data_IF_816242095898
#
_entry.id   IF_816242095898
#
_cell.length_a   1.000
_cell.length_b   1.000
_cell.length_c   1.000
_cell.angle_alpha   90.00
_cell.angle_beta   90.00
_cell.angle_gamma   90.00
#
_symmetry.space_group_name_H-M   'P 1'
#
loop_
_entity.id
_entity.type
_entity.pdbx_description
1 polymer ?
#
# COMPACT_ATOMS: atom_id res chain seq x y z
N UNK A 1 6.05 -28.23 52.39
CA UNK A 1 5.59 -27.22 51.33
C UNK A 1 5.75 -28.19 50.09
N UNK A 2 4.00 -28.98 49.46
CA UNK A 2 4.46 -29.57 48.65
C UNK A 2 3.64 -28.95 47.54
N UNK A 3 5.07 -29.04 46.31
CA UNK A 3 4.61 -28.30 45.36
C UNK A 3 3.30 -28.76 44.43
N UNK A 4 2.26 -28.13 44.77
CA UNK A 4 1.31 -28.77 43.76
C UNK A 4 1.60 -28.39 42.39
N UNK A 5 1.66 -29.56 41.77
CA UNK A 5 1.72 -29.88 40.79
C UNK A 5 0.71 -29.40 39.58
N UNK A 6 0.54 -28.47 39.59
CA UNK A 6 -0.46 -28.14 38.48
C UNK A 6 -0.04 -28.52 37.24
N UNK A 7 -2.04 -30.06 37.39
CA UNK A 7 -1.95 -30.62 36.13
C UNK A 7 -1.80 -29.76 34.80
N UNK A 8 -1.41 -29.98 33.53
CA UNK A 8 -1.60 -29.39 32.80
C UNK A 8 -2.77 -28.45 32.55
N UNK A 9 -2.34 -27.24 32.07
CA UNK A 9 -3.68 -25.60 31.82
C UNK A 9 -4.35 -26.02 30.88
N UNK A 10 -5.28 -26.45 31.35
CA UNK A 10 -6.42 -26.85 30.22
C UNK A 10 -6.90 -25.60 28.96
N UNK A 11 -6.21 -25.13 28.14
CA UNK A 11 -5.91 -24.15 27.03
C UNK A 11 -7.68 -24.44 26.22
N UNK A 12 -8.54 -23.71 26.01
CA UNK A 12 -9.86 -23.74 25.11
C UNK A 12 -8.85 -23.72 23.59
N UNK A 13 -9.53 -24.17 22.75
CA UNK A 13 -8.52 -24.67 21.11
C UNK A 13 -8.83 -22.50 20.41
N UNK A 14 -8.00 -22.62 19.63
CA UNK A 14 -8.16 -21.02 19.35
C UNK A 14 -9.39 -21.08 18.17
N UNK A 15 -9.89 -19.75 18.01
CA UNK A 15 -11.60 -20.08 17.62
C UNK A 15 -11.16 -20.18 15.92
N UNK A 16 -12.14 -20.98 15.13
CA UNK A 16 -12.26 -21.47 13.61
C UNK A 16 -12.41 -20.14 13.13
N UNK A 17 -11.76 -19.87 11.91
CA UNK A 17 -12.18 -18.84 11.09
C UNK A 17 -12.99 -18.67 10.52
N UNK A 18 -13.87 -19.13 10.47
CA UNK A 18 -15.42 -19.24 9.97
C UNK A 18 -16.43 -18.38 11.18
N UNK A 19 -15.91 -18.42 12.35
CA UNK A 19 -16.59 -17.70 13.46
C UNK A 19 -16.34 -16.40 13.50
N UNK A 20 -17.24 -15.41 14.63
CA UNK A 20 -16.74 -14.45 14.72
C UNK A 20 -16.51 -14.28 16.15
N UNK A 21 -15.83 -13.12 16.65
CA UNK A 21 -15.78 -13.19 18.35
C UNK A 21 -16.98 -12.31 18.42
N UNK A 22 -17.27 -12.52 19.80
CA UNK A 22 -18.31 -11.10 20.66
C UNK A 22 -17.83 -9.93 19.92
N UNK A 23 -16.66 -9.29 20.36
CA UNK A 23 -16.05 -7.90 20.02
C UNK A 23 -16.33 -7.58 18.34
N UNK A 24 -15.73 -8.58 17.47
CA UNK A 24 -15.80 -8.66 15.69
C UNK A 24 -17.23 -8.16 15.96
N UNK A 25 -18.44 -9.06 16.22
CA UNK A 25 -19.91 -9.14 15.88
C UNK A 25 -20.22 -7.63 16.16
N UNK A 26 -19.68 -6.80 17.45
CA UNK A 26 -19.78 -5.57 17.77
C UNK A 26 -19.66 -4.50 16.98
N UNK A 27 -18.59 -4.85 16.53
CA UNK A 27 -17.66 -3.55 15.58
C UNK A 27 -18.51 -3.74 14.11
N UNK A 28 -18.68 -4.94 13.80
CA UNK A 28 -19.53 -4.69 12.60
C UNK A 28 -20.73 -4.39 12.55
N UNK A 29 -21.09 -4.99 13.21
CA UNK A 29 -22.68 -4.46 13.83
C UNK A 29 -22.85 -3.01 13.95
N UNK A 30 -22.14 -2.00 14.64
CA UNK A 30 -21.45 -0.88 14.72
C UNK A 30 -21.52 -0.22 13.73
N UNK A 31 -20.33 -0.53 13.09
CA UNK A 31 -19.91 -0.06 11.64
C UNK A 31 -21.25 0.05 10.13
N UNK A 32 -22.17 -0.91 10.54
CA UNK A 32 -23.38 -1.04 9.76
C UNK A 32 -24.20 -0.27 9.87
N UNK A 33 -24.60 -0.21 11.01
CA UNK A 33 -25.70 0.93 11.80
C UNK A 33 -24.85 2.13 11.17
N UNK A 34 -23.46 2.35 11.58
CA UNK A 34 -23.02 3.82 11.60
C UNK A 34 -23.09 4.17 10.05
N UNK A 35 -22.51 3.21 9.09
CA UNK A 35 -22.68 3.24 7.67
C UNK A 35 -24.27 3.72 7.27
N UNK A 36 -25.41 2.95 7.73
CA UNK A 36 -26.73 2.78 7.15
C UNK A 36 -27.17 4.44 7.83
N UNK A 37 -26.64 4.98 9.05
CA UNK A 37 -27.20 6.49 9.61
C UNK A 37 -26.68 7.49 8.81
N UNK A 38 -25.37 7.31 8.36
CA UNK A 38 -24.64 8.64 7.14
C UNK A 38 -25.92 8.37 6.01
N UNK A 39 -25.85 7.35 5.33
CA UNK A 39 -26.64 7.32 4.08
C UNK A 39 -28.15 7.34 4.38
N UNK A 40 -28.67 7.07 5.40
CA UNK A 40 -29.95 7.91 5.90
C UNK A 40 -29.90 9.08 6.23
N UNK A 41 -28.84 10.48 6.86
CA UNK A 41 -28.49 11.25 6.89
C UNK A 41 -28.60 11.82 5.49
N UNK A 42 -28.02 11.37 4.65
CA UNK A 42 -27.85 11.92 3.01
C UNK A 42 -29.46 11.76 2.63
N UNK A 43 -30.25 11.35 3.08
CA UNK A 43 -31.37 11.68 2.58
C UNK A 43 -32.78 11.94 3.77
N UNK A 44 -32.62 12.20 4.69
CA UNK A 44 -33.38 13.06 5.89
C UNK A 44 -32.79 13.94 6.13
N UNK A 45 -31.29 14.44 5.76
CA UNK A 45 -30.87 15.73 6.45
C UNK A 45 -29.96 15.91 5.70
N UNK A 46 -29.83 15.95 4.21
CA UNK A 46 -28.64 16.57 3.32
C UNK A 46 -28.21 17.84 3.84
N UNK A 47 -28.63 18.95 4.17
CA UNK A 47 -28.31 20.20 4.19
C UNK A 47 -27.34 20.17 5.10
N UNK A 48 -27.66 19.48 6.22
CA UNK A 48 -26.76 19.42 7.53
C UNK A 48 -25.49 18.31 7.45
N UNK A 49 -25.67 17.27 6.78
CA UNK A 49 -24.49 16.46 6.70
C UNK A 49 -23.78 16.25 5.28
N UNK A 50 -24.31 16.97 4.38
CA UNK A 50 -23.67 17.31 3.64
C UNK A 50 -23.16 18.40 3.34
N UNK A 51 -23.98 19.53 3.12
CA UNK A 51 -23.55 21.39 2.98
C UNK A 51 -22.65 21.93 4.32
N UNK A 52 -23.12 21.25 5.57
CA UNK A 52 -22.31 22.16 7.14
C UNK A 52 -21.23 21.39 7.22
N UNK A 53 -21.47 19.58 6.88
CA UNK A 53 -20.16 19.26 7.77
C UNK A 53 -19.31 18.64 6.26
N UNK A 54 -20.05 17.14 6.08
CA UNK A 54 -18.98 16.64 4.93
C UNK A 54 -18.37 17.76 3.58
N UNK A 55 -19.34 18.56 3.00
CA UNK A 55 -18.46 19.37 2.35
C UNK A 55 -17.41 20.61 2.66
N UNK A 56 -17.17 21.24 3.43
CA UNK A 56 -16.42 22.00 3.90
C UNK A 56 -15.23 21.20 4.70
N UNK A 57 -15.34 19.97 5.37
CA UNK A 57 -14.14 19.43 5.98
C UNK A 57 -13.53 18.25 4.61
N UNK A 58 -14.47 17.36 4.11
CA UNK A 58 -13.62 16.54 2.79
C UNK A 58 -13.84 16.93 1.85
N UNK A 59 -14.67 17.68 1.23
CA UNK A 59 -15.15 17.88 -0.38
C UNK A 59 -14.40 19.40 -0.90
N UNK A 60 -14.68 20.30 -0.04
CA UNK A 60 -14.13 21.28 -0.25
C UNK A 60 -12.53 21.83 -0.48
N UNK A 61 -11.90 20.85 0.33
CA UNK A 61 -10.19 20.94 -0.07
C UNK A 61 -9.86 20.19 -0.79
N UNK A 62 -10.48 18.76 -1.20
CA UNK A 62 -10.59 18.27 -1.89
C UNK A 62 -10.33 18.98 -3.75
N UNK A 63 -11.82 19.88 -3.57
CA UNK A 63 -12.01 20.64 -5.24
C UNK A 63 -10.70 21.92 -5.00
N UNK A 64 -9.94 22.30 -3.68
CA UNK A 64 -9.29 23.25 -4.00
C UNK A 64 -7.95 22.75 -4.16
N UNK A 65 -7.35 21.21 -3.96
CA UNK A 65 -6.20 20.69 -4.26
C UNK A 65 -6.37 19.98 -5.82
N UNK A 66 -7.38 20.37 -6.20
CA UNK A 66 -7.72 20.00 -7.52
C UNK A 66 -8.02 20.88 -8.51
N UNK A 67 -8.11 22.81 -8.18
CA UNK A 67 -8.25 23.43 -9.08
C UNK A 67 -6.38 24.36 -9.39
N UNK A 68 -6.57 25.15 -10.20
CA UNK A 68 -5.16 25.66 -10.82
C UNK A 68 -3.88 25.86 -9.21
N UNK A 69 -4.42 26.31 -8.10
CA UNK A 69 -4.07 26.45 -6.89
C UNK A 69 -2.92 25.31 -6.56
N UNK A 70 -2.93 23.58 -6.87
CA UNK A 70 -2.64 22.81 -6.22
C UNK A 70 -2.35 22.72 -5.41
N UNK A 71 -2.89 23.57 -3.62
CA UNK A 71 -1.67 23.59 -2.93
C UNK A 71 -2.96 23.85 -1.18
N UNK A 72 -4.22 22.57 -1.15
CA UNK A 72 -4.63 22.37 -0.36
C UNK A 72 -3.73 21.86 0.97
N UNK A 73 -3.43 22.29 2.20
CA UNK A 73 -2.99 21.80 3.40
C UNK A 73 -4.04 21.04 3.93
N UNK A 74 -3.65 19.88 4.77
CA UNK A 74 -4.65 18.98 6.02
C UNK A 74 -5.03 19.62 7.16
N UNK A 75 -6.58 19.72 7.23
CA UNK A 75 -6.72 20.09 8.51
C UNK A 75 -6.06 18.86 9.31
N UNK A 76 -6.73 18.67 10.87
CA UNK A 76 -6.48 17.73 11.77
C UNK A 76 -7.61 16.99 11.98
N UNK A 77 -8.64 17.24 11.30
CA UNK A 77 -10.12 16.84 11.39
C UNK A 77 -10.36 15.85 10.03
N UNK A 78 -9.57 16.54 9.04
CA UNK A 78 -9.58 15.11 7.55
C UNK A 78 -8.62 14.24 8.20
N UNK A 79 -7.80 14.82 9.12
CA UNK A 79 -6.24 13.83 9.18
C UNK A 79 -6.84 12.57 10.08
N UNK A 80 -7.48 13.25 11.28
CA UNK A 80 -8.17 12.06 11.84
C UNK A 80 -9.35 11.07 11.29
N UNK A 81 -10.60 11.91 10.68
CA UNK A 81 -11.20 10.83 9.70
C UNK A 81 -10.69 10.31 8.96
N UNK A 82 -9.62 10.15 8.44
CA UNK A 82 -9.06 9.35 7.04
C UNK A 82 -8.39 8.34 8.10
N UNK A 83 -7.48 8.79 9.20
CA UNK A 83 -6.46 7.59 10.06
C UNK A 83 -7.66 6.77 10.73
N UNK A 84 -8.93 7.33 11.57
CA UNK A 84 -9.79 6.26 12.38
C UNK A 84 -10.49 5.62 11.07
N UNK A 85 -10.95 5.93 10.02
CA UNK A 85 -11.66 5.09 8.80
C UNK A 85 -10.56 3.97 8.71
N UNK A 86 -9.43 4.25 8.03
CA UNK A 86 -7.87 3.52 7.81
C UNK A 86 -7.98 2.48 8.95
N UNK A 87 -7.87 3.03 10.08
CA UNK A 87 -8.45 1.43 11.30
C UNK A 87 -9.17 1.20 11.45
N UNK A 88 -10.45 1.40 11.29
CA UNK A 88 -11.45 1.18 11.37
C UNK A 88 -11.66 -0.26 9.94
N UNK A 89 -11.58 0.31 8.90
CA UNK A 89 -11.46 -0.23 7.69
C UNK A 89 -10.42 -2.07 8.08
N UNK A 90 -9.34 -1.70 8.71
CA UNK A 90 -8.71 -3.24 9.43
C UNK A 90 -9.06 -3.70 9.74
N UNK A 91 -9.73 -3.15 11.06
CA UNK A 91 -10.67 -4.21 12.08
C UNK A 91 -12.08 -4.88 11.38
N UNK A 92 -12.67 -4.04 10.23
CA UNK A 92 -13.66 -4.60 9.37
C UNK A 92 -13.35 -5.71 8.54
N UNK A 93 -12.84 -5.26 7.82
CA UNK A 93 -12.28 -6.33 6.14
C UNK A 93 -10.83 -7.57 6.93
N UNK A 94 -10.83 -7.22 7.94
CA UNK A 94 -9.74 -8.73 8.33
C UNK A 94 -10.83 -9.61 8.78
N UNK A 95 -11.72 -9.69 9.25
CA UNK A 95 -13.01 -10.40 9.77
C UNK A 95 -13.71 -10.95 8.26
N UNK A 96 -13.57 -10.07 7.18
CA UNK A 96 -14.70 -10.72 6.25
C UNK A 96 -13.27 -10.95 5.37
N UNK A 97 -12.05 -10.92 5.00
CA UNK A 97 -11.46 -11.64 4.03
C UNK A 97 -11.20 -12.93 4.59
N UNK A 98 -11.02 -13.33 6.22
CA UNK A 98 -10.76 -14.32 6.89
C UNK A 98 -11.54 -15.36 6.13
N UNK A 99 -13.37 -14.84 6.46
CA UNK A 99 -14.89 -15.57 6.09
C UNK A 99 -14.54 -16.00 4.52
N UNK A 100 -14.31 -15.30 4.00
CA UNK A 100 -14.12 -15.57 2.56
C UNK A 100 -12.77 -16.42 1.90
N UNK A 101 -11.61 -16.68 3.33
CA UNK A 101 -10.61 -17.59 3.16
C UNK A 101 -9.88 -16.87 1.72
N UNK A 102 -9.32 -15.64 1.86
CA UNK A 102 -8.58 -14.83 0.79
C UNK A 102 -7.35 -15.38 1.51
N UNK A 103 -6.80 -15.43 0.30
CA UNK A 103 -4.79 -15.48 0.68
C UNK A 103 -4.48 -14.71 1.39
N UNK A 104 -3.52 -14.92 2.32
CA UNK A 104 -3.02 -14.30 3.38
C UNK A 104 -1.48 -14.25 3.38
N UNK A 105 -1.01 -15.16 2.36
CA UNK A 105 0.28 -15.51 2.16
C UNK A 105 1.38 -14.45 1.37
N UNK A 106 2.36 -14.57 1.15
CA UNK A 106 3.45 -13.87 0.37
C UNK A 106 2.98 -13.58 -0.62
N UNK A 107 3.00 -14.41 -1.31
CA UNK A 107 1.89 -14.13 -2.83
C UNK A 107 0.93 -12.72 -2.70
N UNK A 108 0.29 -13.40 -1.78
CA UNK A 108 -0.59 -11.95 -1.54
C UNK A 108 -0.10 -10.57 -1.24
N UNK A 109 0.77 -10.52 -0.26
CA UNK A 109 1.79 -9.89 -0.06
C UNK A 109 2.36 -8.45 -1.22
N UNK A 110 2.86 -9.23 -2.23
CA UNK A 110 3.43 -8.59 -3.40
C UNK A 110 2.61 -8.02 -4.37
N UNK A 111 1.39 -8.65 -4.40
CA UNK A 111 0.17 -8.02 -5.18
C UNK A 111 -0.23 -6.97 -5.14
N UNK A 112 -0.11 -6.71 -3.14
CA UNK A 112 -1.16 -5.57 -2.80
C UNK A 112 0.29 -4.59 -2.77
N UNK A 113 0.97 -4.74 -2.62
CA UNK A 113 2.42 -3.84 -2.92
C UNK A 113 2.65 -3.29 -4.22
N UNK A 114 2.42 -4.05 -5.16
CA UNK A 114 2.17 -3.66 -6.66
C UNK A 114 1.16 -2.45 -6.75
N UNK A 115 -0.17 -2.94 -6.31
CA UNK A 115 -1.45 -2.23 -6.43
C UNK A 115 -1.01 -0.47 -5.28
N UNK A 116 -0.34 -0.75 -4.64
CA UNK A 116 0.09 0.79 -3.60
C UNK A 116 1.02 1.79 -4.03
N UNK A 117 1.90 1.17 -4.88
CA UNK A 117 2.62 1.67 -6.09
C UNK A 117 1.93 2.57 -7.01
N UNK A 118 0.80 2.09 -7.50
CA UNK A 118 0.35 2.79 -8.83
C UNK A 118 -0.82 3.83 -8.36
N UNK A 119 -1.12 4.09 -7.50
CA UNK A 119 -1.58 5.01 -6.72
C UNK A 119 -0.99 6.36 -6.89
N UNK A 120 0.48 6.40 -6.42
CA UNK A 120 1.43 7.96 -6.60
C UNK A 120 1.57 7.70 -8.06
N UNK A 121 1.79 6.89 -8.77
CA UNK A 121 2.16 7.15 -9.99
C UNK A 121 0.98 7.86 -10.76
N UNK A 122 -0.14 7.45 -10.32
CA UNK A 122 -1.20 8.38 -10.85
C UNK A 122 -1.18 9.78 -10.57
N UNK A 123 -1.20 9.98 -9.03
CA UNK A 123 -1.21 11.38 -8.69
C UNK A 123 0.21 12.36 -8.76
N UNK A 124 1.17 11.51 -9.78
CA UNK A 124 2.33 11.98 -10.12
C UNK A 124 2.55 12.85 -11.57
N UNK A 125 1.14 12.14 -12.09
CA UNK A 125 0.91 12.65 -13.69
C UNK A 125 -0.23 13.74 -13.03
N UNK A 126 -0.96 13.31 -12.04
CA UNK A 126 -2.04 14.51 -11.57
C UNK A 126 -0.91 16.12 -11.38
N UNK A 127 -0.54 15.45 -10.23
CA UNK A 127 0.62 17.04 -9.68
C UNK A 127 1.26 17.87 -11.16
N UNK A 128 1.59 16.89 -11.78
CA UNK A 128 2.21 17.68 -13.54
C UNK A 128 1.07 18.00 -14.20
N UNK A 129 0.12 18.56 -14.16
CA UNK A 129 -1.26 19.00 -14.73
C UNK A 129 -1.64 17.86 -16.11
N UNK A 130 -1.44 16.72 -15.86
CA UNK A 130 -1.39 15.44 -17.39
C UNK A 130 -3.37 15.32 -17.41
N UNK A 131 -3.66 15.40 -16.28
CA UNK A 131 -5.24 15.10 -16.53
C UNK A 131 -5.84 16.40 -16.27
N UNK A 132 -7.17 16.83 -17.53
CA UNK A 132 -8.09 17.57 -17.16
C UNK A 132 -8.29 18.28 -16.04
N UNK A 133 -8.55 19.49 -15.83
CA UNK A 133 -9.32 20.18 -14.81
C UNK A 133 -10.98 19.77 -14.59
N UNK A 134 -11.45 18.76 -15.31
CA UNK A 134 -12.98 18.42 -15.32
C UNK A 134 -12.45 17.03 -14.41
N UNK A 135 -11.69 16.08 -14.67
CA UNK A 135 -11.17 14.68 -14.45
C UNK A 135 -10.26 14.59 -13.13
N UNK A 136 -9.48 15.77 -13.37
CA UNK A 136 -8.67 15.96 -11.77
C UNK A 136 -8.73 15.56 -10.84
N UNK A 137 -10.26 15.70 -9.97
CA UNK A 137 -10.95 15.38 -8.59
C UNK A 137 -10.62 13.88 -9.09
N UNK A 138 -10.69 13.14 -9.43
CA UNK A 138 -10.33 11.77 -9.89
C UNK A 138 -9.13 11.08 -9.35
N UNK A 139 -8.60 11.97 -9.45
CA UNK A 139 -6.96 11.73 -9.17
C UNK A 139 -6.53 11.85 -7.22
N UNK A 140 -7.62 12.91 -7.22
CA UNK A 140 -7.13 13.59 -5.46
C UNK A 140 -8.07 12.18 -4.53
N UNK A 141 -6.70 12.30 -3.20
CA UNK A 141 -7.38 11.67 -1.91
C UNK A 141 -9.06 12.41 -1.44
N UNK A 142 -10.21 11.45 -1.55
CA UNK A 142 -10.10 10.34 -1.58
C UNK A 142 -10.36 9.45 -2.55
N UNK A 143 -10.97 10.19 -3.39
CA UNK A 143 -11.30 9.36 -4.94
C UNK A 143 -10.30 8.55 -5.12
N UNK A 144 -9.25 8.88 -5.58
CA UNK A 144 -8.43 7.97 -6.40
C UNK A 144 -7.75 6.79 -5.38
N UNK A 145 -8.13 6.50 -4.39
CA UNK A 145 -8.01 5.23 -3.32
C UNK A 145 -9.06 4.39 -3.77
N UNK A 146 -10.44 5.17 -3.79
CA UNK A 146 -11.79 4.25 -3.99
C UNK A 146 -11.69 3.79 -5.23
N UNK A 147 -11.80 4.21 -6.40
CA UNK A 147 -11.69 3.92 -7.96
C UNK A 147 -10.15 3.16 -7.80
N UNK A 148 -9.43 3.09 -7.40
CA UNK A 148 -7.87 2.53 -7.54
C UNK A 148 -8.71 0.65 -6.87
N UNK A 149 -9.46 1.27 -5.56
CA UNK A 149 -10.13 0.07 -5.01
C UNK A 149 -10.73 -0.62 -5.14
N UNK A 150 -11.96 0.38 -5.91
CA UNK A 150 -12.51 -0.64 -6.97
C UNK A 150 -11.94 -1.65 -8.28
N UNK A 151 -10.96 -1.43 -8.80
CA UNK A 151 -10.27 -1.88 -9.79
C UNK A 151 -9.40 -2.91 -9.46
N UNK A 152 -9.05 -3.06 -7.90
CA UNK A 152 -8.06 -4.44 -7.43
C UNK A 152 -9.23 -5.43 -7.08
N UNK A 153 -10.18 -5.07 -6.60
CA UNK A 153 -11.48 -5.87 -6.34
C UNK A 153 -12.00 -6.40 -7.72
N UNK A 154 -12.41 -5.27 -7.95
CA UNK A 154 -12.70 -5.95 -9.99
C UNK A 154 -11.85 -6.81 -10.23
N UNK A 155 -11.05 -6.56 -10.39
CA UNK A 155 -9.30 -7.46 -10.90
C UNK A 155 -9.78 -8.94 -10.39
N UNK A 156 -9.19 -8.67 -9.03
CA UNK A 156 -9.83 -9.77 -8.46
C UNK A 156 -10.47 -10.90 -8.87
N UNK A 157 -12.06 -10.56 -8.33
CA UNK A 157 -12.99 -11.26 -8.65
C UNK A 157 -13.29 -11.61 -10.05
N UNK A 158 -12.62 -10.93 -11.01
CA UNK A 158 -12.42 -11.29 -12.34
C UNK A 158 -11.98 -11.91 -12.98
N UNK A 159 -10.22 -12.18 -12.41
CA UNK A 159 -9.79 -13.27 -12.23
C UNK A 159 -10.01 -14.48 -11.69
N UNK A 160 -10.50 -14.28 -10.49
CA UNK A 160 -11.70 -15.70 -9.79
C UNK A 160 -12.26 -16.06 -10.74
N UNK A 161 -13.11 -15.48 -11.00
CA UNK A 161 -14.48 -16.28 -12.23
C UNK A 161 -14.02 -16.66 -13.22
N UNK A 162 -12.91 -16.19 -13.94
CA UNK A 162 -12.49 -16.57 -15.40
C UNK A 162 -12.00 -17.96 -15.19
N UNK A 163 -10.80 -18.28 -13.98
CA UNK A 163 -9.62 -19.04 -13.76
C UNK A 163 -9.87 -19.81 -12.55
N UNK A 164 -10.49 -19.68 -11.66
CA UNK A 164 -10.54 -19.58 -10.25
C UNK A 164 -10.67 -21.13 -10.00
N UNK A 165 -11.87 -21.55 -11.14
CA UNK A 165 -12.09 -23.37 -10.51
C UNK A 165 -11.22 -24.25 -11.19
N UNK A 166 -9.87 -24.09 -11.37
CA UNK A 166 -9.03 -24.28 -12.02
C UNK A 166 -7.85 -24.28 -11.01
N UNK A 167 -8.12 -23.85 -9.50
CA UNK A 167 -7.22 -23.58 -8.84
C UNK A 167 -6.71 -24.66 -7.57
N UNK A 168 -5.34 -25.29 -7.33
CA UNK A 168 -5.19 -26.86 -6.97
C UNK A 168 -5.38 -27.37 -7.73
N UNK A 169 -5.13 -27.27 -9.06
CA UNK A 169 -5.07 -28.39 -10.35
C UNK A 169 -4.07 -28.54 -11.19
N UNK A 170 -3.56 -29.21 -11.51
CA UNK A 170 -2.07 -29.55 -12.25
C UNK A 170 -2.15 -29.96 -13.34
N UNK A 171 -1.59 -29.34 -14.45
CA UNK A 171 -1.78 -29.87 -15.95
C UNK A 171 -1.51 -29.09 -16.91
N UNK A 172 -0.07 -28.95 -17.78
CA UNK A 172 0.15 -28.47 -18.61
C UNK A 172 -1.24 -27.60 -19.85
N UNK A 173 -1.76 -28.12 -20.04
CA UNK A 173 -3.32 -28.07 -20.82
C UNK A 173 -3.99 -27.41 -19.79
N UNK A 174 -4.26 -27.40 -18.86
CA UNK A 174 -5.04 -26.61 -17.33
C UNK A 174 -4.41 -25.18 -17.66
N UNK A 175 -3.02 -25.37 -17.30
CA UNK A 175 -1.95 -23.95 -17.31
C UNK A 175 -2.42 -22.83 -18.29
N UNK A 176 -2.00 -23.83 -19.54
CA UNK A 176 -1.98 -22.94 -20.56
C UNK A 176 -3.80 -22.47 -21.11
N UNK A 177 -4.64 -22.56 -20.51
CA UNK A 177 -6.19 -22.60 -20.68
C UNK A 177 -6.09 -20.88 -19.77
N UNK A 178 -5.31 -21.29 -18.49
CA UNK A 178 -5.86 -20.46 -17.27
C UNK A 178 -4.97 -18.99 -17.74
N UNK A 179 -3.82 -19.25 -18.42
CA UNK A 179 -2.63 -18.00 -19.13
C UNK A 179 -3.36 -17.74 -20.11
N UNK A 180 -4.19 -17.82 -20.87
CA UNK A 180 -4.55 -17.55 -22.45
C UNK A 180 -6.08 -16.79 -22.02
N UNK A 181 -6.76 -17.43 -20.69
CA UNK A 181 -7.83 -16.80 -20.67
C UNK A 181 -7.69 -15.38 -19.81
N UNK A 182 -6.67 -15.80 -18.68
CA UNK A 182 -6.37 -14.13 -17.97
C UNK A 182 -5.83 -13.15 -18.85
N UNK A 183 -4.85 -13.89 -19.88
CA UNK A 183 -4.17 -12.66 -20.78
C UNK A 183 -5.17 -11.77 -21.40
N UNK A 184 -6.00 -12.37 -22.03
CA UNK A 184 -7.03 -11.89 -22.64
C UNK A 184 -8.08 -11.22 -21.91
N UNK A 185 -8.67 -11.11 -21.16
CA UNK A 185 -9.30 -10.87 -20.12
C UNK A 185 -8.58 -9.39 -18.93
N UNK A 186 -7.41 -9.98 -18.62
CA UNK A 186 -6.84 -8.64 -18.72
C UNK A 186 -5.97 -7.68 -19.61
N UNK A 187 -5.88 -7.97 -20.23
CA UNK A 187 -5.40 -7.32 -21.88
C UNK A 187 -6.46 -6.12 -22.01
N UNK A 188 -7.87 -7.09 -22.22
CA UNK A 188 -9.12 -5.97 -22.26
C UNK A 188 -9.45 -4.83 -21.08
N UNK A 189 -9.12 -5.37 -19.85
CA UNK A 189 -9.14 -4.92 -18.41
C UNK A 189 -8.18 -3.91 -18.27
N UNK A 190 -6.99 -4.04 -18.59
CA UNK A 190 -5.79 -2.93 -19.19
C UNK A 190 -6.44 -1.93 -20.28
N UNK A 191 -6.87 -1.99 -21.04
CA UNK A 191 -6.93 -1.29 -22.66
C UNK A 191 -7.97 -0.34 -21.74
N UNK A 192 -9.08 -1.01 -21.60
CA UNK A 192 -10.35 -0.22 -20.50
C UNK A 192 -9.60 0.76 -19.58
N UNK A 193 -8.78 0.21 -18.28
CA UNK A 193 -7.57 1.23 -17.67
C UNK A 193 -7.06 2.50 -18.83
N UNK A 194 -6.47 2.12 -19.57
CA UNK A 194 -5.91 3.36 -20.57
C UNK A 194 -6.69 4.28 -21.28
N UNK A 195 -8.01 3.59 -21.67
CA UNK A 195 -8.93 4.57 -22.19
C UNK A 195 -9.66 5.19 -21.20
N UNK A 196 -10.35 4.56 -19.84
CA UNK A 196 -11.21 6.08 -19.41
C UNK A 196 -10.03 6.77 -18.37
N UNK A 197 -8.77 6.59 -18.41
CA UNK A 197 -8.00 7.07 -17.22
C UNK A 197 -6.66 7.97 -18.29
N UNK A 198 -6.43 7.80 -19.04
CA UNK A 198 -5.54 8.22 -19.56
C UNK A 198 -6.41 8.77 -21.21
N UNK A 199 -6.37 8.14 -22.10
CA UNK A 199 -7.00 8.63 -23.55
C UNK A 199 -7.78 10.27 -23.59
N UNK A 200 -8.88 10.36 -22.98
CA UNK A 200 -9.20 11.99 -22.56
C UNK A 200 -8.26 12.76 -22.42
N UNK A 201 -7.00 12.75 -21.90
CA UNK A 201 -5.88 13.90 -21.86
C UNK A 201 -5.29 13.81 -23.45
N UNK A 202 -5.02 12.78 -23.74
CA UNK A 202 -4.89 12.97 -25.64
C UNK A 202 -5.53 13.38 -26.47
N UNK A 203 -6.46 13.15 -26.17
CA UNK A 203 -8.16 13.75 -26.98
C UNK A 203 -8.36 15.59 -27.15
N UNK A 204 -7.79 15.77 -26.00
CA UNK A 204 -7.83 17.28 -25.78
C UNK A 204 -6.60 17.77 -26.30
N UNK A 205 -5.24 16.96 -26.16
CA UNK A 205 -4.22 17.62 -26.47
C UNK A 205 -3.57 16.88 -27.66
N UNK A 206 -4.26 17.65 -28.75
CA UNK A 206 -4.00 16.43 -30.08
C UNK A 206 -2.70 16.66 -30.67
N UNK A 207 -1.86 18.05 -30.37
CA UNK A 207 -0.44 18.31 -31.10
C UNK A 207 0.62 17.41 -30.08
N UNK A 208 0.31 16.80 -28.81
CA UNK A 208 1.16 15.75 -28.26
C UNK A 208 1.20 14.65 -28.79
N UNK A 209 2.85 13.90 -28.79
CA UNK A 209 3.23 12.75 -29.10
C UNK A 209 2.48 12.00 -28.13
N UNK A 210 2.01 10.39 -29.27
CA UNK A 210 1.27 9.68 -28.51
C UNK A 210 2.57 7.55 -28.72
N UNK A 211 3.80 8.25 -29.30
CA UNK A 211 4.89 6.82 -29.72
C UNK A 211 5.27 6.95 -28.46
N UNK A 212 5.94 7.01 -27.51
CA UNK A 212 6.06 6.87 -26.48
C UNK A 212 5.39 6.10 -25.29
N UNK A 213 3.83 6.60 -25.47
CA UNK A 213 2.72 6.11 -24.67
C UNK A 213 2.52 4.87 -25.32
N UNK A 214 2.07 4.60 -26.43
CA UNK A 214 2.07 3.21 -27.50
C UNK A 214 2.78 2.21 -27.27
N UNK A 215 4.36 2.70 -27.04
CA UNK A 215 5.11 1.96 -27.07
C UNK A 215 5.49 1.08 -25.26
N UNK A 216 4.79 2.14 -24.54
CA UNK A 216 4.79 1.80 -22.62
C UNK A 216 3.14 0.73 -23.37
N UNK A 217 2.31 1.08 -23.92
CA UNK A 217 1.17 0.15 -23.47
C UNK A 217 1.84 -1.21 -24.27
N UNK A 218 2.52 -1.23 -25.83
CA UNK A 218 2.81 -2.69 -25.74
C UNK A 218 3.88 -3.36 -24.72
N UNK A 219 4.69 -2.77 -24.02
CA UNK A 219 5.18 -3.15 -22.55
C UNK A 219 5.11 -3.60 -21.51
N UNK A 220 3.41 -2.85 -21.55
CA UNK A 220 2.41 -3.32 -20.21
C UNK A 220 2.10 -4.99 -20.69
N UNK A 221 1.55 -4.81 -21.77
CA UNK A 221 0.81 -6.15 -22.52
C UNK A 221 2.23 -7.47 -22.82
N UNK A 222 3.19 -6.93 -22.89
CA UNK A 222 4.79 -7.69 -22.28
C UNK A 222 4.56 -8.62 -20.91
N UNK A 223 4.56 -7.21 -20.20
CA UNK A 223 4.96 -7.41 -18.65
C UNK A 223 3.66 -8.22 -18.05
N UNK A 224 2.16 -7.67 -18.60
CA UNK A 224 1.26 -9.02 -18.30
C UNK A 224 1.28 -10.09 -18.41
N UNK A 225 1.71 -10.12 -19.99
CA UNK A 225 2.11 -11.74 -20.22
C UNK A 225 3.42 -12.48 -19.12
N UNK A 226 4.32 -12.04 -19.22
CA UNK A 226 5.76 -12.11 -18.46
C UNK A 226 5.42 -12.54 -16.51
N UNK A 227 4.63 -11.54 -16.19
CA UNK A 227 3.63 -11.74 -15.04
C UNK A 227 2.83 -12.61 -14.77
N UNK A 228 2.03 -13.43 -16.02
CA UNK A 228 1.44 -14.26 -16.10
C UNK A 228 2.14 -15.45 -16.05
N UNK A 229 3.13 -15.85 -16.42
CA UNK A 229 4.35 -17.11 -16.94
C UNK A 229 4.77 -17.17 -15.63
N UNK A 230 5.60 -15.93 -14.73
CA UNK A 230 6.22 -16.08 -13.49
C UNK A 230 5.58 -16.82 -12.34
N UNK A 231 4.09 -16.34 -12.64
CA UNK A 231 3.40 -16.51 -11.69
C UNK A 231 2.07 -17.86 -12.05
N UNK A 232 3.09 -19.08 -12.63
CA UNK A 232 2.07 -19.91 -12.91
C UNK A 232 1.36 -21.00 -11.61
N UNK A 233 2.06 -20.90 -10.75
CA UNK A 233 1.44 -21.48 -9.65
C UNK A 233 0.93 -21.02 -8.23
N UNK A 234 0.21 -19.55 -8.89
CA UNK A 234 -0.33 -18.80 -7.84
C UNK A 234 -1.82 -19.08 -8.05
N UNK A 235 -2.46 -19.23 -6.70
CA UNK A 235 -3.89 -18.50 -6.95
C UNK A 235 -4.58 -17.78 -8.20
N UNK A 236 -5.61 -18.08 -8.93
CA UNK A 236 -6.42 -17.27 -9.69
C UNK A 236 -6.00 -15.64 -9.56
N UNK A 237 -6.43 -15.51 -7.93
CA UNK A 237 -7.37 -14.32 -7.70
C UNK A 237 -5.71 -12.95 -7.47
N UNK A 238 -5.18 -13.79 -6.81
CA UNK A 238 -3.72 -12.78 -6.68
C UNK A 238 -3.21 -12.90 -7.84
N UNK A 239 -2.54 -14.08 -8.66
CA UNK A 239 -1.89 -13.85 -10.18
C UNK A 239 -2.34 -12.81 -11.06
N UNK A 240 -3.86 -12.85 -10.93
CA UNK A 240 -4.44 -11.85 -11.51
C UNK A 240 -4.33 -10.34 -10.89
N UNK A 241 -4.56 -10.13 -10.03
CA UNK A 241 -3.99 -8.80 -9.42
C UNK A 241 -2.91 -8.59 -9.25
N UNK A 242 -1.34 -9.24 -9.34
CA UNK A 242 -0.10 -9.15 -9.66
C UNK A 242 0.29 -8.60 -10.74
N UNK A 243 -0.07 -9.20 -12.03
CA UNK A 243 -0.12 -9.51 -13.59
C UNK A 243 -0.58 -8.05 -14.04
N UNK A 244 -1.90 -7.33 -13.48
CA UNK A 244 -2.46 -5.99 -13.63
C UNK A 244 -1.94 -4.98 -13.35
N UNK A 245 -1.84 -4.93 -11.87
CA UNK A 245 -0.97 -3.72 -11.07
C UNK A 245 0.83 -3.51 -12.09
N UNK A 246 1.70 -4.51 -12.09
CA UNK A 246 2.34 -4.75 -12.81
C UNK A 246 2.36 -3.92 -14.12
N UNK A 247 1.34 -4.29 -14.97
CA UNK A 247 1.11 -4.28 -16.19
C UNK A 247 1.08 -2.43 -16.30
N UNK A 248 -0.08 -1.96 -15.08
CA UNK A 248 -0.59 -0.68 -15.38
C UNK A 248 0.39 0.24 -14.66
N UNK A 249 1.44 -0.40 -13.78
CA UNK A 249 2.74 0.81 -13.31
C UNK A 249 3.34 0.89 -14.56
N UNK A 250 3.97 -0.46 -15.73
CA UNK A 250 4.69 0.57 -16.63
C UNK A 250 4.11 0.83 -17.43
N UNK A 251 2.48 1.15 -17.80
CA UNK A 251 1.80 2.35 -18.65
C UNK A 251 1.66 3.35 -18.17
N UNK A 252 1.50 3.53 -16.64
CA UNK A 252 1.47 4.93 -15.74
C UNK A 252 2.79 5.75 -16.11
N UNK A 253 4.40 4.54 -15.41
CA UNK A 253 5.53 5.40 -15.68
C UNK A 253 5.78 5.99 -17.23
N UNK A 254 5.41 4.88 -18.36
CA UNK A 254 5.31 5.12 -19.91
C UNK A 254 4.59 6.64 -19.80
N UNK A 255 3.55 6.33 -19.79
CA UNK A 255 2.68 8.23 -19.86
C UNK A 255 3.45 9.20 -19.11
N UNK A 256 4.09 9.14 -17.87
CA UNK A 256 4.94 9.93 -17.18
C UNK A 256 6.26 10.09 -18.14
N UNK A 257 7.08 9.30 -18.74
CA UNK A 257 7.89 9.81 -19.94
C UNK A 257 7.45 10.63 -20.98
N UNK A 258 6.18 9.81 -21.51
CA UNK A 258 5.71 10.29 -22.95
C UNK A 258 5.38 11.90 -22.75
N UNK A 259 5.10 12.52 -21.00
CA UNK A 259 4.77 13.54 -20.51
C UNK A 259 6.22 14.58 -20.62
N UNK A 260 7.02 13.93 -20.43
CA UNK A 260 8.15 14.74 -20.06
C UNK A 260 8.93 15.17 -21.11
N UNK A 261 8.75 14.28 -22.21
CA UNK A 261 9.10 14.46 -23.30
C UNK A 261 8.37 15.37 -24.71
N UNK A 262 7.19 15.22 -24.21
CA UNK A 262 5.77 16.45 -24.81
C UNK A 262 5.23 16.71 -24.09
N UNK A 263 5.88 17.57 -23.17
CA UNK A 263 4.54 18.29 -21.95
C UNK A 263 3.73 19.10 -23.39
N UNK A 264 2.54 19.07 -22.44
CA UNK A 264 1.40 20.26 -22.81
C UNK A 264 1.62 21.17 -22.07
N UNK A 265 0.60 22.31 -21.98
CA UNK A 265 0.51 23.66 -21.51
C UNK A 265 -0.52 22.79 -20.23
N UNK A 266 0.78 23.47 -19.20
CA UNK A 266 0.05 22.90 -17.71
C UNK A 266 -1.00 24.40 -17.45
N UNK A 267 -2.30 24.25 -16.52
CA UNK A 267 -3.08 25.45 -15.94
C UNK A 267 -2.60 25.86 -14.67
N UNK A 268 -1.30 25.36 -14.15
CA UNK A 268 -0.49 25.17 -13.03
C UNK A 268 0.40 26.50 -13.02
N UNK A 269 0.87 26.70 -14.53
CA UNK A 269 2.09 27.55 -15.27
C UNK A 269 3.62 26.82 -14.36
N UNK A 270 3.87 25.60 -13.77
CA UNK A 270 4.49 24.73 -13.16
C UNK A 270 5.46 24.16 -14.35
N UNK A 271 5.86 25.15 -14.97
CA UNK A 271 6.91 24.55 -15.53
C UNK A 271 8.54 24.27 -15.53
N UNK A 272 8.97 23.36 -14.84
CA UNK A 272 10.29 23.13 -14.70
C UNK A 272 10.89 22.82 -15.54
N UNK A 273 12.16 23.09 -16.08
CA UNK A 273 12.51 22.71 -17.46
C UNK A 273 13.55 21.72 -17.11
N UNK A 274 14.10 21.72 -15.67
CA UNK A 274 15.08 21.38 -15.04
C UNK A 274 14.63 19.51 -14.72
N UNK A 275 14.83 18.19 -15.25
CA UNK A 275 14.59 16.99 -15.04
C UNK A 275 15.76 16.52 -14.08
N UNK A 276 15.28 16.41 -12.66
CA UNK A 276 16.48 15.92 -11.46
C UNK A 276 16.39 14.15 -11.30
N UNK A 277 17.06 14.06 -12.18
CA UNK A 277 16.90 12.04 -11.53
C UNK A 277 17.65 11.44 -10.27
N UNK A 278 18.80 12.66 -9.83
CA UNK A 278 19.88 11.71 -9.13
C UNK A 278 19.03 11.55 -7.57
N UNK A 279 17.65 11.77 -7.01
CA UNK A 279 17.29 11.89 -6.18
C UNK A 279 16.70 10.47 -5.91
N UNK A 280 16.85 9.28 -7.13
CA UNK A 280 16.18 8.70 -6.88
C UNK A 280 17.04 7.19 -5.96
N UNK A 281 18.19 7.52 -6.50
CA UNK A 281 19.18 6.34 -5.77
C UNK A 281 19.24 7.03 -4.32
N UNK A 282 18.89 8.52 -3.72
CA UNK A 282 18.56 8.66 -2.32
C UNK A 282 17.56 7.37 -1.83
N UNK A 283 16.36 7.88 -2.78
CA UNK A 283 14.84 8.00 -1.99
C UNK A 283 14.73 6.21 -1.99
N UNK A 284 14.99 5.67 -3.64
CA UNK A 284 14.41 4.34 -3.91
C UNK A 284 15.95 3.36 -3.85
N UNK A 285 17.46 4.05 -3.97
CA UNK A 285 18.50 2.95 -3.45
C UNK A 285 18.71 2.56 -2.11
N UNK A 286 18.67 3.92 -1.50
CA UNK A 286 18.91 3.65 0.26
C UNK A 286 18.20 2.57 0.63
N UNK A 287 17.48 2.80 1.13
CA UNK A 287 15.84 2.24 1.77
C UNK A 287 16.00 0.19 0.34
N UNK A 288 15.96 0.54 -0.52
CA UNK A 288 16.26 -0.61 -1.15
C UNK A 288 17.84 -1.53 -0.61
N UNK A 289 18.85 -0.96 -0.56
CA UNK A 289 20.36 -1.28 0.00
C UNK A 289 19.74 -1.70 1.70
N UNK A 290 19.18 -1.13 2.19
CA UNK A 290 18.70 -1.73 3.84
C UNK A 290 18.44 -3.08 3.62
N UNK A 291 17.03 -3.32 2.39
CA UNK A 291 16.10 -4.01 2.64
C UNK A 291 16.76 -5.28 2.05
N UNK A 292 17.74 -5.17 0.84
CA UNK A 292 18.43 -6.54 0.66
C UNK A 292 19.24 -6.73 1.77
N UNK A 293 19.71 -5.88 2.47
CA UNK A 293 20.39 -6.61 4.01
C UNK A 293 19.74 -7.09 4.59
N UNK A 294 18.72 -6.93 4.77
CA UNK A 294 17.72 -7.39 6.09
C UNK A 294 17.17 -9.23 5.51
N UNK A 295 17.02 -9.03 3.99
CA UNK A 295 16.63 -9.97 3.12
C UNK A 295 17.82 -10.79 3.16
N UNK A 296 19.07 -10.77 3.17
CA UNK A 296 19.98 -11.73 3.07
C UNK A 296 20.39 -12.47 4.40
N UNK A 297 20.00 -11.38 5.38
CA UNK A 297 19.96 -11.95 6.92
C UNK A 297 18.90 -12.76 7.36
N UNK A 298 18.06 -12.85 6.75
CA UNK A 298 16.60 -13.78 6.99
C UNK A 298 16.48 -14.81 6.23
N UNK A 299 16.72 -14.27 4.67
CA UNK A 299 16.09 -15.70 3.97
C UNK A 299 16.79 -17.13 4.26
N UNK A 300 17.83 -17.75 4.99
CA UNK A 300 18.01 -19.03 5.18
C UNK A 300 17.44 -19.45 6.34
N UNK A 301 16.75 -18.84 7.16
CA UNK A 301 15.72 -19.08 8.63
C UNK A 301 14.00 -19.19 7.55
N UNK A 302 14.24 -17.96 6.58
CA UNK A 302 12.54 -18.28 6.14
C UNK A 302 12.95 -19.51 5.27
N UNK A 303 13.64 -19.60 4.68
CA UNK A 303 13.79 -20.94 3.74
C UNK A 303 13.54 -22.31 4.42
N UNK A 304 14.22 -22.18 5.79
CA UNK A 304 14.13 -23.67 6.46
C UNK A 304 12.82 -23.47 6.84
N UNK A 305 12.14 -22.41 7.93
CA UNK A 305 10.75 -22.67 7.93
C UNK A 305 10.12 -22.62 7.01
N UNK A 306 10.44 -22.51 5.92
CA UNK A 306 9.13 -23.07 4.63
C UNK A 306 9.37 -24.72 4.66
N UNK A 307 10.44 -24.93 4.27
CA UNK A 307 10.46 -26.78 4.64
C UNK A 307 10.00 -27.76 5.68
N UNK A 308 9.68 -26.56 7.06
CA UNK A 308 8.27 -27.06 7.91
C UNK A 308 7.37 -26.88 7.63
N UNK A 309 7.03 -26.51 6.92
CA UNK A 309 5.52 -26.16 6.54
C UNK A 309 4.35 -24.86 7.46
N UNK A 310 5.61 -24.43 8.21
CA UNK A 310 5.14 -23.06 9.28
C UNK A 310 5.35 -21.75 8.30
N UNK A 311 4.73 -20.76 8.74
CA UNK A 311 4.68 -19.56 8.13
C UNK A 311 5.72 -18.62 9.65
N UNK A 312 6.38 -17.64 9.22
CA UNK A 312 6.90 -16.64 10.14
C UNK A 312 5.80 -15.91 11.07
N UNK A 313 6.67 -16.28 12.33
CA UNK A 313 5.26 -15.73 13.54
C UNK A 313 3.92 -15.75 13.54
N UNK A 314 3.58 -17.03 12.88
CA UNK A 314 2.16 -17.21 12.65
C UNK A 314 2.65 -18.70 13.67
N UNK A 315 1.34 -18.68 14.67
CA UNK A 315 1.10 -19.92 15.46
C UNK A 315 0.73 -21.04 14.82
N UNK A 316 0.90 -22.58 15.26
CA UNK A 316 0.04 -23.97 14.22
C UNK A 316 -1.07 -23.96 14.85
N UNK A 317 -2.24 -23.76 13.83
CA UNK A 317 -3.14 -23.78 13.77
C UNK A 317 -4.14 -25.05 15.14
N UNK A 318 -5.16 -24.20 15.56
CA UNK A 318 -5.71 -24.90 16.71
C UNK A 318 -4.72 -24.43 18.32
N UNK A 319 -3.47 -23.41 18.21
CA UNK A 319 -3.03 -23.30 19.75
C UNK A 319 -2.97 -21.71 19.87
N UNK A 320 -3.38 -21.34 21.02
CA UNK A 320 -3.61 -19.86 21.21
C UNK A 320 -1.97 -19.20 20.88
N UNK A 321 -2.55 -17.99 21.68
CA UNK A 321 -1.19 -17.53 21.81
C UNK A 321 -1.04 -17.63 23.50
N UNK A 322 -2.06 -17.20 24.32
CA UNK A 322 -1.85 -17.46 26.10
C UNK A 322 -1.27 -19.06 26.31
N UNK A 323 -1.60 -19.94 25.04
CA UNK A 323 -1.21 -21.09 25.60
C UNK A 323 0.81 -21.23 24.98
N UNK A 324 1.12 -20.47 24.35
CA UNK A 324 2.26 -20.54 23.83
C UNK A 324 3.04 -19.77 24.66
N UNK A 325 2.35 -18.73 25.33
CA UNK A 325 3.23 -17.67 26.27
C UNK A 325 3.16 -18.85 27.63
N UNK A 326 2.01 -19.23 28.13
CA UNK A 326 2.42 -19.88 29.49
C UNK A 326 2.99 -20.81 29.19
N UNK A 327 3.29 -21.85 28.18
CA UNK A 327 4.33 -22.96 27.92
C UNK A 327 5.31 -22.29 27.05
N UNK A 328 6.26 -21.94 27.75
CA UNK A 328 7.51 -21.30 26.90
C UNK A 328 8.52 -22.75 27.16
N UNK A 329 8.55 -23.52 27.86
CA UNK A 329 9.63 -24.87 27.70
C UNK A 329 8.80 -25.50 26.57
N UNK A 330 8.21 -25.85 26.42
CA UNK A 330 7.62 -26.89 25.17
C UNK A 330 7.65 -26.30 23.71
N UNK A 331 7.58 -25.12 23.82
CA UNK A 331 7.35 -24.35 22.19
C UNK A 331 9.07 -23.97 22.39
N UNK A 332 10.17 -23.53 22.79
CA UNK A 332 11.20 -23.49 23.21
C UNK A 332 12.31 -23.63 21.73
N UNK A 333 12.30 -25.23 21.33
CA UNK A 333 12.58 -25.99 20.42
C UNK A 333 11.52 -25.95 18.92
N UNK A 334 10.52 -25.21 19.35
CA UNK A 334 9.46 -25.25 17.90
C UNK A 334 10.41 -24.19 16.74
N UNK A 335 10.01 -24.75 15.57
CA UNK A 335 10.96 -23.99 14.39
C UNK A 335 10.19 -22.34 14.09
N UNK A 336 8.78 -22.42 14.65
CA UNK A 336 8.29 -21.08 14.31
C UNK A 336 8.77 -20.34 15.65
N UNK A 337 9.43 -20.81 16.96
CA UNK A 337 10.11 -19.86 18.01
C UNK A 337 11.41 -19.59 17.71
N UNK A 338 12.21 -20.36 16.76
CA UNK A 338 13.86 -20.65 16.50
C UNK A 338 14.06 -19.62 15.62
N UNK A 339 13.18 -20.02 14.17
CA UNK A 339 13.52 -19.48 12.99
C UNK A 339 12.56 -18.17 12.39
N UNK A 340 11.70 -17.36 13.25
CA UNK A 340 10.62 -16.91 12.72
C UNK A 340 11.69 -15.05 13.10
N UNK A 341 12.30 -15.00 13.87
CA UNK A 341 12.74 -13.80 14.32
C UNK A 341 13.19 -12.80 12.94
N UNK A 342 14.41 -14.03 12.76
CA UNK A 342 15.50 -13.92 11.32
C UNK A 342 14.16 -14.22 10.41
N UNK A 343 13.29 -14.65 9.82
CA UNK A 343 12.63 -14.83 8.53
C UNK A 343 11.68 -14.37 8.81
N UNK A 344 11.25 -13.57 9.25
CA UNK A 344 10.84 -11.93 9.08
C UNK A 344 11.27 -10.98 8.65
N UNK A 345 12.46 -10.93 8.93
CA UNK A 345 13.50 -9.67 8.21
C UNK A 345 13.36 -9.69 6.71
N UNK A 346 13.33 -10.98 6.32
CA UNK A 346 13.26 -11.35 4.53
C UNK A 346 11.46 -11.52 3.87
N UNK A 347 10.52 -11.31 5.30
CA UNK A 347 9.31 -11.31 4.53
C UNK A 347 8.94 -9.78 3.67
N UNK A 348 7.79 -10.23 2.92
CA UNK A 348 7.84 -9.09 2.29
C UNK A 348 6.93 -7.59 2.58
N UNK A 349 5.99 -8.25 3.68
CA UNK A 349 5.33 -6.65 4.35
C UNK A 349 6.38 -6.52 5.01
N UNK A 350 7.58 -6.58 5.92
CA UNK A 350 8.64 -6.11 6.76
C UNK A 350 9.50 -5.12 5.53
N UNK A 351 10.05 -5.99 4.35
CA UNK A 351 10.60 -5.31 3.67
C UNK A 351 10.14 -4.14 2.85
N UNK A 352 8.52 -4.22 2.81
CA UNK A 352 7.84 -3.28 1.75
C UNK A 352 7.19 -2.33 2.96
N UNK A 353 7.44 -2.32 4.15
CA UNK A 353 7.38 -1.02 5.19
C UNK A 353 8.65 -0.62 5.68
N UNK A 354 9.46 -1.28 5.79
CA UNK A 354 11.18 -0.60 6.16
C UNK A 354 10.68 0.61 5.09
N UNK A 355 11.09 -0.23 2.80
CA UNK A 355 11.78 0.38 1.77
C UNK A 355 10.22 2.10 2.35
N UNK A 356 9.30 1.68 2.41
CA UNK A 356 7.91 2.51 2.34
C UNK A 356 8.13 3.85 3.28
N UNK A 357 9.05 3.32 4.79
CA UNK A 357 9.01 4.58 5.57
C UNK A 357 10.49 5.42 5.39
N UNK A 358 11.30 4.14 4.66
CA UNK A 358 12.48 5.03 4.83
C UNK A 358 12.34 5.68 3.50
N UNK A 359 12.02 5.36 2.54
CA UNK A 359 11.56 6.09 1.12
C UNK A 359 10.58 7.89 1.71
N UNK A 360 9.60 7.70 2.56
CA UNK A 360 8.84 9.01 2.74
C UNK A 360 9.64 9.74 3.70
N UNK A 361 10.67 9.14 4.54
CA UNK A 361 11.10 9.96 5.14
C UNK A 361 12.85 10.92 4.12
N UNK A 362 13.29 9.99 3.33
CA UNK A 362 14.05 10.45 2.57
C UNK A 362 13.74 11.75 1.43
N UNK A 363 12.53 10.87 0.93
CA UNK A 363 12.20 11.97 0.09
C UNK A 363 11.25 13.31 0.74
N UNK A 364 11.03 13.36 1.54
CA UNK A 364 10.50 14.69 2.33
C UNK A 364 11.93 15.77 2.90
N UNK A 365 12.93 14.88 3.02
CA UNK A 365 14.31 15.37 3.98
C UNK A 365 14.82 16.03 2.48
N UNK A 366 14.85 15.38 1.07
CA UNK A 366 15.68 16.16 -0.04
C UNK A 366 14.65 16.89 -0.56
N UNK A 367 13.28 16.15 -0.24
CA UNK A 367 12.61 17.89 -1.06
C UNK A 367 12.37 18.89 -0.40
N UNK A 368 12.97 19.09 0.79
CA UNK A 368 12.66 20.22 1.71
C UNK A 368 14.22 20.89 1.81
N UNK A 369 15.12 19.81 2.50
CA UNK A 369 16.67 20.67 2.64
C UNK A 369 17.35 21.01 1.40
N UNK A 370 17.15 20.06 0.09
CA UNK A 370 17.49 20.17 -0.82
C UNK A 370 16.94 21.39 -2.26
N UNK A 371 16.07 21.03 -2.10
CA UNK A 371 14.63 21.39 -3.41
C UNK A 371 13.72 22.65 -2.67
N UNK A 372 13.93 22.73 -1.65
CA UNK A 372 13.18 23.98 -1.13
C UNK A 372 11.74 23.87 -1.29
N UNK A 373 11.06 22.74 -1.40
CA UNK A 373 9.64 22.50 -0.77
C UNK A 373 9.07 22.32 0.38
N UNK A 374 7.84 22.78 0.53
CA UNK A 374 7.07 22.83 2.05
C UNK A 374 6.51 21.50 2.18
N UNK A 375 6.21 21.23 3.59
CA UNK A 375 5.56 20.41 4.30
C UNK A 375 4.55 20.58 4.26
N UNK A 376 3.50 19.81 3.76
CA UNK A 376 2.00 20.17 4.01
C UNK A 376 1.15 19.40 5.06
N UNK A 377 1.97 18.45 5.84
CA UNK A 377 0.82 17.79 7.04
C UNK A 377 1.42 18.46 8.21
N UNK A 378 0.23 18.56 9.18
CA UNK A 378 0.98 19.38 10.19
C UNK A 378 1.58 18.42 11.58
N UNK A 379 1.80 17.36 11.18
CA UNK A 379 2.85 16.57 12.03
C UNK A 379 3.79 16.29 11.86
N UNK A 380 4.41 16.21 10.15
CA UNK A 380 5.05 16.39 9.41
C UNK A 380 5.97 17.41 9.99
N UNK A 381 5.72 18.69 9.74
CA UNK A 381 5.76 19.96 9.76
C UNK A 381 6.06 20.82 10.86
N UNK A 382 5.42 20.01 11.87
CA UNK A 382 5.96 19.90 14.04
C UNK A 382 7.41 19.54 14.17
N UNK A 383 7.67 18.32 13.59
CA UNK A 383 8.83 17.58 13.56
C UNK A 383 10.26 18.23 12.26
N UNK A 384 9.71 19.32 11.57
CA UNK A 384 10.80 19.79 10.84
C UNK A 384 10.94 20.83 11.25
N UNK A 385 10.00 21.57 11.91
CA UNK A 385 10.34 22.76 12.85
C UNK A 385 11.51 22.78 13.67
N UNK A 386 11.39 21.56 15.04
CA UNK A 386 12.08 21.46 15.93
C UNK A 386 13.09 20.75 15.37
N UNK A 387 13.20 20.11 14.06
CA UNK A 387 14.46 20.02 13.26
C UNK A 387 15.58 21.04 13.15
N UNK A 388 14.64 22.34 12.83
CA UNK A 388 15.39 23.72 12.63
C UNK A 388 15.54 24.42 13.94
N UNK A 389 14.98 24.11 14.72
CA UNK A 389 15.52 24.47 16.18
C UNK A 389 16.84 23.70 16.82
N UNK A 390 16.78 22.57 16.28
CA UNK A 390 17.92 21.71 16.48
C UNK A 390 19.20 22.33 16.05
N UNK A 391 19.03 22.71 14.70
CA UNK A 391 20.27 23.25 14.12
C UNK A 391 20.94 24.28 14.70
N UNK A 392 20.05 25.14 14.82
CA UNK A 392 20.28 26.45 15.47
C UNK A 392 20.95 26.32 16.54
N UNK A 393 21.06 25.34 17.56
CA UNK A 393 21.74 25.06 18.96
C UNK A 393 22.97 24.43 18.25
N UNK A 394 22.87 23.51 17.06
CA UNK A 394 24.37 23.20 17.14
C UNK A 394 24.90 23.78 15.96
N UNK A 395 24.81 24.73 15.53
CA UNK A 395 25.25 25.34 14.39
C UNK A 395 26.01 24.53 13.33
N UNK A 396 23.92 23.58 13.16
CA UNK A 396 24.15 23.15 11.68
C UNK A 396 23.36 24.55 10.63
N UNK A 397 24.67 25.14 9.88
CA UNK A 397 24.19 25.84 8.85
C UNK A 397 23.56 25.18 6.87
N UNK A 398 23.21 23.87 7.28
CA UNK A 398 22.13 23.30 6.18
C UNK A 398 21.46 22.42 6.51
N UNK A 399 20.33 22.56 5.53
CA UNK A 399 19.22 22.50 5.42
C UNK A 399 18.15 23.20 6.37
N UNK A 400 16.85 23.10 5.97
CA UNK A 400 15.92 23.56 6.99
C UNK A 400 15.31 22.98 8.11
N UNK A 401 15.73 21.56 8.39
CA UNK A 401 15.75 20.92 9.26
C UNK A 401 15.49 19.12 8.91
N UNK A 402 14.73 18.88 8.14
CA UNK A 402 13.99 17.99 7.50
C UNK A 402 14.68 16.65 7.58
N UNK A 403 15.91 16.27 7.68
CA UNK A 403 17.27 15.57 8.52
C UNK A 403 16.59 14.85 9.28
N UNK A 404 16.09 15.69 10.30
CA UNK A 404 15.17 15.18 11.88
C UNK A 404 13.61 14.00 11.41
N UNK A 405 12.98 14.53 10.29
CA UNK A 405 12.21 13.74 9.97
C UNK A 405 12.38 12.77 9.44
N UNK A 406 13.40 12.38 8.11
CA UNK A 406 14.03 11.41 8.27
C UNK A 406 14.68 10.11 9.28
N UNK A 407 15.13 11.06 10.36
CA UNK A 407 15.90 9.60 11.44
C UNK A 407 14.51 9.63 12.49
N UNK A 408 13.72 10.47 12.57
CA UNK A 408 12.29 10.19 13.05
C UNK A 408 11.64 8.62 12.81
N UNK A 409 11.49 8.71 11.56
CA UNK A 409 11.17 7.96 10.32
C UNK A 409 11.79 5.99 10.82
N UNK A 410 12.93 6.92 10.21
CA UNK A 410 14.03 5.20 10.95
C UNK A 410 13.94 4.80 11.81
N UNK A 411 13.99 5.82 12.89
CA UNK A 411 13.85 4.91 14.26
C UNK A 411 12.11 4.38 14.45
N UNK A 412 11.29 5.19 13.75
CA UNK A 412 10.17 4.54 14.08
C UNK A 412 9.57 3.06 13.47
N UNK A 413 10.23 3.03 11.77
CA UNK A 413 10.17 2.07 11.41
C UNK A 413 11.01 0.65 11.84
N UNK A 414 12.07 1.35 12.42
CA UNK A 414 12.82 -0.20 13.47
C UNK A 414 12.39 -0.18 14.30
N UNK A 415 11.86 0.19 15.12
CA UNK A 415 11.04 0.13 16.47
C UNK A 415 9.92 -1.10 15.83
N UNK A 416 9.33 -0.44 15.13
CA UNK A 416 7.94 -1.23 14.78
C UNK A 416 8.61 -2.66 14.23
N UNK A 417 9.64 -3.06 13.38
CA UNK A 417 10.07 -3.73 13.00
C UNK A 417 10.30 -4.79 14.17
N UNK A 418 11.13 -4.03 14.73
CA UNK A 418 11.65 -4.77 16.13
C UNK A 418 10.74 -5.36 16.88
N UNK A 419 9.46 -4.75 17.30
CA UNK A 419 8.12 -5.10 17.74
C UNK A 419 7.32 -6.34 16.97
N UNK A 420 7.42 -6.28 15.52
CA UNK A 420 6.65 -7.27 14.27
C UNK A 420 7.67 -8.63 14.65
N UNK A 421 8.78 -8.43 14.65
CA UNK A 421 9.48 -9.50 14.54
C UNK A 421 9.19 -10.22 16.09
N UNK A 422 9.39 -9.66 16.72
CA UNK A 422 8.99 -10.27 18.68
C UNK A 422 7.53 -10.94 18.47
N UNK A 423 6.60 -10.19 18.20
CA UNK A 423 4.93 -10.73 18.23
C UNK A 423 4.89 -12.30 17.36
N UNK A 424 4.40 -13.15 17.92
CA UNK A 424 3.21 -14.00 17.62
C UNK A 424 2.21 -14.07 17.40
N UNK A 425 1.66 -14.25 16.04
CA UNK A 425 -0.16 -14.30 15.82
C UNK A 425 -0.32 -15.60 16.06
N UNK A 426 -2.09 -15.68 16.49
CA UNK A 426 -2.55 -16.70 15.68
C UNK A 426 -2.92 -17.17 14.80
N UNK A 427 -3.05 -18.43 14.05
CA UNK A 427 -3.66 -18.54 12.59
C UNK A 427 -4.63 -18.07 12.15
N UNK A 428 -5.71 -17.33 13.03
CA UNK A 428 -7.15 -16.42 12.82
C UNK A 428 -6.55 -15.25 12.49
N UNK A 429 -5.46 -14.56 13.42
CA UNK A 429 -5.04 -13.40 13.23
C UNK A 429 -4.26 -12.56 11.94
N UNK A 430 -3.73 -14.10 10.68
CA UNK A 430 -3.12 -13.61 9.59
C UNK A 430 -3.62 -12.31 8.59
N UNK A 431 -4.75 -12.36 8.62
CA UNK A 431 -5.22 -11.17 7.91
C UNK A 431 -5.18 -9.74 8.24
N UNK A 432 -5.36 -9.64 9.99
CA UNK A 432 -5.54 -8.21 10.61
C UNK A 432 -4.01 -8.01 10.57
N UNK A 433 -2.64 -8.93 10.14
CA UNK A 433 -1.52 -8.66 10.69
C UNK A 433 -1.18 -8.45 9.35
N UNK A 434 -1.56 -8.96 7.94
CA UNK A 434 -1.53 -7.82 6.94
C UNK A 434 -2.00 -6.79 6.64
N UNK A 435 -3.11 -6.23 7.21
CA UNK A 435 -3.93 -5.48 7.05
C UNK A 435 -3.26 -4.02 7.72
N UNK A 436 -2.71 -4.59 9.12
CA UNK A 436 -1.99 -3.68 9.63
C UNK A 436 -0.58 -3.37 9.01
N UNK A 437 0.12 -4.21 8.43
CA UNK A 437 1.18 -3.84 7.83
C UNK A 437 0.83 -3.39 6.63
N UNK A 438 0.10 -3.14 5.67
CA UNK A 438 -0.07 -2.84 4.75
C UNK A 438 -0.47 -1.34 4.79
N UNK A 439 -1.36 -0.77 5.69
CA UNK A 439 -1.53 0.15 6.52
C UNK A 439 -0.05 1.13 6.92
N UNK A 440 0.61 0.63 7.11
CA UNK A 440 1.93 1.33 8.21
C UNK A 440 2.36 1.56 6.41
N UNK A 441 2.60 0.46 5.23
CA UNK A 441 3.24 0.03 4.36
C UNK A 441 2.49 1.57 3.54
N UNK A 442 1.46 1.68 3.35
CA UNK A 442 0.56 2.81 2.33
C UNK A 442 1.01 3.99 3.25
N UNK A 443 0.90 4.31 4.44
CA UNK A 443 1.45 5.68 4.84
C UNK A 443 2.83 6.14 4.71
N UNK A 444 3.74 5.36 4.14
CA UNK A 444 5.15 5.49 4.11
C UNK A 444 5.09 5.55 2.46
N UNK A 445 5.49 4.25 1.73
CA UNK A 445 5.49 4.18 0.62
C UNK A 445 4.51 4.88 -0.77
N UNK A 446 3.38 5.60 -0.29
CA UNK A 446 2.34 6.56 -0.87
C UNK A 446 2.91 7.92 -1.43
N UNK A 447 3.41 8.68 -0.25
CA UNK A 447 3.96 9.57 0.22
C UNK A 447 5.37 9.86 -0.51
N UNK A 448 6.11 8.69 -0.07
CA UNK A 448 7.25 8.51 -0.55
C UNK A 448 7.86 8.41 -1.95
N UNK A 449 6.61 7.95 -2.52
CA UNK A 449 6.88 8.00 -3.99
C UNK A 449 6.35 8.85 -5.13
N UNK A 450 5.31 9.64 -3.95
CA UNK A 450 4.90 10.77 -4.96
C UNK A 450 5.86 11.59 -4.93
N UNK A 451 6.26 11.68 -3.97
CA UNK A 451 7.34 13.03 -3.67
C UNK A 451 8.57 13.06 -4.37
N UNK A 452 9.02 11.47 -4.16
CA UNK A 452 10.25 11.55 -5.24
C UNK A 452 9.65 11.49 -6.91
N UNK A 453 8.59 11.09 -7.08
CA UNK A 453 7.95 11.71 -8.58
C UNK A 453 7.90 13.29 -8.95
N UNK A 454 7.72 13.90 -7.90
CA UNK A 454 7.19 15.61 -7.96
C UNK A 454 8.92 15.78 -8.16
N UNK A 455 9.44 15.59 -7.31
CA UNK A 455 11.45 15.64 -7.27
C UNK A 455 11.63 15.73 -8.73
N UNK A 456 11.68 14.72 -9.34
CA UNK A 456 12.25 14.36 -10.88
C UNK A 456 11.36 14.89 -11.66
N UNK A 457 10.25 15.69 -11.83
CA UNK A 457 9.05 16.60 -12.62
C UNK A 457 10.16 18.22 -12.11
N UNK A 458 10.03 18.12 -11.44
CA UNK A 458 10.02 19.85 -10.52
C UNK A 458 8.58 20.25 -10.26
N UNK A 459 7.62 19.94 -9.82
CA UNK A 459 6.43 20.41 -9.63
C UNK A 459 5.45 20.47 -7.91
#
# INVERSE_FOLDING_TARGET
>A
MEAEEQGPKAFAPSLPDDQYTSVEKVIIWIALIGFLFVLAGFVLAYGTVWTETLKPIIWDPVVKDAGAAGDAGYTPQNTAIYTLSMLGCVVLLQALFRKWKLPSDERMTWALIAWVCLAPVLRVLEDADFFSSSTDVLFISPLIHLHLAAWLVGIALFSHALVGRWDGREGDGIEERRRTLLFGGLFAALYAHWYWLYQPAYEIHTESSFDIALVALVLSAVVLWMSLVATRAWPALTRGMLAFACATLVLGVGHWLQFIVTPWAQESARVSTDITLWPVWIVLGLPGLICYLMYVMGREDAQQLKLTGYKAGVLPEGITLKQWEDEPERWSSHPVEFLSNKALLAHPMVLGMVFGQLADGFATMLGIDVFGYGEKHPVSNAVIQYGGDLNAMLGIDWGEGAWLFALVKAILVGLIVWLFVQMRVEHRQQHFRLLIVLAVLIVGLAPGLRDIGRLMLGV
#
